data_IF_912341610366
#
_entry.id   IF_912341610366
#
_cell.length_a   1.000
_cell.length_b   1.000
_cell.length_c   1.000
_cell.angle_alpha   90.00
_cell.angle_beta   90.00
_cell.angle_gamma   90.00
#
_symmetry.space_group_name_H-M   'P 1'
#
loop_
_entity.id
_entity.type
_entity.pdbx_description
1 polymer ?
#
# COMPACT_ATOMS: atom_id res chain seq x y z
N UNK A 1 -7.14 9.78 14.22
CA UNK A 1 -5.69 8.97 15.05
C UNK A 1 -5.04 10.12 14.86
N UNK A 2 -4.01 10.93 15.70
CA UNK A 2 -3.22 11.48 15.53
C UNK A 2 -1.81 11.06 14.43
N UNK A 3 -0.99 11.84 13.94
CA UNK A 3 0.53 11.84 13.67
C UNK A 3 1.14 10.82 14.24
N UNK A 4 1.02 11.45 15.63
CA UNK A 4 2.26 10.26 16.86
C UNK A 4 1.65 8.83 16.80
N UNK A 5 0.24 8.71 17.49
CA UNK A 5 -0.15 7.49 17.58
C UNK A 5 0.09 6.80 15.98
N UNK A 6 -0.21 7.02 14.77
CA UNK A 6 -0.06 6.24 13.13
C UNK A 6 1.39 5.98 13.74
N UNK A 7 2.60 6.96 13.76
CA UNK A 7 3.88 6.21 13.97
C UNK A 7 3.84 5.06 15.19
N UNK A 8 3.60 5.27 15.92
CA UNK A 8 3.74 4.19 16.95
C UNK A 8 2.71 2.96 16.35
N UNK A 9 1.72 2.88 15.50
CA UNK A 9 1.51 1.77 15.17
C UNK A 9 1.75 1.70 13.82
N UNK A 10 2.57 2.03 13.26
CA UNK A 10 3.42 1.95 12.04
C UNK A 10 4.68 1.02 12.16
N UNK A 11 5.38 1.80 13.32
CA UNK A 11 6.36 0.68 14.28
C UNK A 11 6.20 -0.38 14.47
N UNK A 12 5.05 -0.60 15.32
CA UNK A 12 4.55 -2.10 15.57
C UNK A 12 4.06 -3.21 14.78
N UNK A 13 3.73 -2.07 13.64
CA UNK A 13 3.61 -3.39 12.04
C UNK A 13 4.93 -3.53 11.59
N UNK A 14 6.19 -2.98 11.65
CA UNK A 14 7.58 -3.10 11.43
C UNK A 14 7.81 -4.48 12.11
N UNK A 15 7.55 -4.27 13.24
CA UNK A 15 8.27 -5.44 14.36
C UNK A 15 7.31 -6.46 14.26
N UNK A 16 6.20 -6.33 14.25
CA UNK A 16 5.36 -8.04 13.17
C UNK A 16 5.75 -8.40 12.28
N UNK A 17 6.35 -7.68 11.19
CA UNK A 17 6.51 -8.33 9.80
C UNK A 17 8.09 -8.82 10.34
N UNK A 18 8.98 -8.05 11.01
CA UNK A 18 10.30 -8.78 11.43
C UNK A 18 10.07 -9.64 11.54
N UNK A 19 9.01 -10.16 12.78
CA UNK A 19 8.48 -11.15 14.00
C UNK A 19 7.93 -12.39 12.55
N UNK A 20 7.61 -12.35 11.57
CA UNK A 20 7.24 -13.23 10.52
C UNK A 20 7.80 -13.05 9.36
N UNK A 21 8.37 -12.25 9.03
CA UNK A 21 9.05 -12.32 7.37
C UNK A 21 9.61 -13.63 6.96
N UNK A 22 10.30 -14.50 7.79
CA UNK A 22 10.66 -15.59 7.16
C UNK A 22 9.44 -16.36 7.17
N UNK A 23 8.65 -16.63 7.78
CA UNK A 23 7.18 -17.28 7.47
C UNK A 23 6.53 -16.71 6.19
N UNK A 24 6.10 -15.26 6.26
CA UNK A 24 5.76 -14.41 4.73
C UNK A 24 6.30 -15.37 3.48
N UNK A 25 7.61 -15.12 3.44
CA UNK A 25 8.12 -15.56 2.44
C UNK A 25 8.20 -16.99 1.73
N UNK A 26 8.23 -17.76 2.87
CA UNK A 26 8.04 -19.11 2.81
C UNK A 26 7.20 -19.35 2.23
N UNK A 27 6.29 -19.05 3.15
CA UNK A 27 4.61 -19.69 2.52
C UNK A 27 4.42 -18.77 1.37
N UNK A 28 4.57 -17.74 0.90
CA UNK A 28 4.45 -17.46 -0.32
C UNK A 28 5.21 -18.01 -1.83
N UNK A 29 6.58 -18.34 -1.52
CA UNK A 29 7.51 -19.36 -2.17
C UNK A 29 6.79 -20.55 -2.72
N UNK A 30 5.89 -21.17 -1.98
CA UNK A 30 5.50 -22.77 -1.42
C UNK A 30 4.05 -22.34 -2.25
N UNK A 31 3.33 -21.65 -1.81
CA UNK A 31 1.89 -21.50 -2.88
C UNK A 31 2.38 -20.97 -4.10
N UNK A 32 3.48 -20.13 -4.55
CA UNK A 32 3.46 -19.86 -6.17
C UNK A 32 4.72 -21.63 -6.59
N UNK A 33 4.43 -22.52 -6.29
CA UNK A 33 5.46 -23.50 -6.33
C UNK A 33 6.91 -23.69 -6.63
N UNK A 34 7.50 -22.80 -5.66
CA UNK A 34 8.97 -22.08 -5.90
C UNK A 34 9.74 -23.45 -4.87
N UNK A 35 10.35 -24.13 -5.33
CA UNK A 35 10.64 -25.51 -4.95
C UNK A 35 12.06 -25.33 -4.38
N UNK A 36 13.14 -24.52 -5.22
CA UNK A 36 14.42 -24.16 -4.70
C UNK A 36 14.64 -22.52 -3.92
N UNK A 37 15.15 -23.30 -2.62
CA UNK A 37 15.29 -22.43 -1.58
C UNK A 37 16.21 -20.89 -2.33
N UNK A 38 16.73 -21.03 -3.03
CA UNK A 38 17.90 -19.48 -3.58
C UNK A 38 16.97 -18.69 -4.79
N UNK A 39 15.59 -19.19 -5.11
CA UNK A 39 14.58 -18.99 -5.74
C UNK A 39 13.74 -17.75 -4.67
N UNK A 40 13.93 -17.90 -3.71
CA UNK A 40 13.20 -17.17 -2.45
C UNK A 40 13.35 -15.78 -2.33
N UNK A 41 14.34 -15.72 -2.84
CA UNK A 41 14.67 -14.20 -2.87
C UNK A 41 13.63 -13.16 -3.34
N UNK A 42 13.38 -13.62 -4.64
CA UNK A 42 12.21 -12.68 -4.85
C UNK A 42 10.63 -12.36 -4.01
N UNK A 43 10.23 -13.37 -3.29
CA UNK A 43 9.64 -13.40 -2.29
C UNK A 43 10.03 -12.73 -0.97
N UNK A 44 11.13 -12.45 -0.53
CA UNK A 44 11.40 -11.38 0.64
C UNK A 44 11.27 -10.33 -0.15
N UNK A 45 11.73 -9.90 -1.15
CA UNK A 45 12.09 -8.49 -2.01
C UNK A 45 10.62 -7.97 -1.62
N UNK A 46 9.57 -8.67 -2.79
CA UNK A 46 8.12 -8.40 -3.41
C UNK A 46 7.29 -9.13 -1.98
N UNK A 47 7.72 -8.94 -0.20
CA UNK A 47 7.14 -9.02 -0.07
C UNK A 47 7.36 -8.54 1.38
N UNK A 48 8.15 -9.06 2.99
CA UNK A 48 7.97 -8.29 3.88
C UNK A 48 9.52 -7.18 3.29
N UNK A 49 10.17 -7.24 3.03
CA UNK A 49 11.41 -6.14 2.96
C UNK A 49 10.69 -4.89 2.32
N UNK A 50 10.07 -5.18 1.25
CA UNK A 50 9.66 -3.96 0.20
C UNK A 50 8.36 -3.06 1.62
N UNK A 51 7.72 -4.09 2.42
CA UNK A 51 6.82 -3.87 3.08
C UNK A 51 7.20 -3.07 4.18
N UNK A 52 8.73 -3.41 5.04
CA UNK A 52 9.08 -2.59 5.70
C UNK A 52 9.64 -1.22 5.23
N UNK A 53 10.25 -1.21 4.29
CA UNK A 53 11.25 0.07 3.45
C UNK A 53 9.85 1.07 3.22
N UNK A 54 8.68 0.70 3.02
CA UNK A 54 7.73 1.37 2.92
C UNK A 54 6.72 2.27 4.39
N UNK A 55 6.78 1.42 5.20
CA UNK A 55 6.43 1.84 6.34
C UNK A 55 7.36 3.05 7.36
N UNK A 56 9.05 2.52 6.89
CA UNK A 56 9.45 3.64 7.01
C UNK A 56 9.67 4.91 6.42
N UNK A 57 9.18 5.07 5.03
CA UNK A 57 9.23 6.45 4.49
C UNK A 57 7.98 6.88 4.53
N UNK A 58 7.25 6.04 5.27
CA UNK A 58 5.84 6.75 5.85
C UNK A 58 6.03 7.52 7.18
N UNK A 59 6.87 6.49 8.10
CA UNK A 59 7.43 6.65 9.50
C UNK A 59 8.39 8.41 9.37
N UNK A 60 8.98 8.38 8.30
CA UNK A 60 9.95 9.31 7.64
C UNK A 60 9.29 10.57 7.50
N UNK A 61 8.33 10.58 6.48
CA UNK A 61 7.21 11.70 6.19
C UNK A 61 6.36 12.10 7.30
N UNK A 62 6.16 11.70 7.72
CA UNK A 62 5.45 11.73 9.48
C UNK A 62 5.97 12.87 10.28
N UNK A 63 7.19 12.13 10.30
CA UNK A 63 7.78 13.04 11.24
C UNK A 63 8.52 13.94 10.71
N UNK A 64 8.52 14.08 9.74
CA UNK A 64 9.37 15.31 8.85
C UNK A 64 8.11 16.67 8.48
N UNK A 65 6.94 16.90 9.59
CA UNK A 65 6.06 17.31 9.16
C UNK A 65 5.34 17.42 7.99
N UNK A 66 5.58 16.78 6.98
CA UNK A 66 5.22 16.79 5.45
C UNK A 66 6.25 17.64 4.47
N UNK A 67 7.20 18.15 5.32
CA UNK A 67 7.95 19.32 3.97
C UNK A 67 8.63 18.22 3.11
N UNK A 68 8.71 18.74 1.93
CA UNK A 68 9.58 18.48 0.88
C UNK A 68 10.97 19.21 0.78
N UNK A 69 11.99 18.43 0.23
CA UNK A 69 12.90 18.60 0.14
C UNK A 69 13.45 19.66 -1.40
N UNK A 70 13.83 20.77 -0.84
CA UNK A 70 13.84 21.41 -2.20
C UNK A 70 14.91 21.13 -3.10
N UNK A 71 16.30 20.70 -2.45
CA UNK A 71 17.36 20.37 -3.42
C UNK A 71 17.26 18.75 -4.02
N UNK A 72 15.87 18.34 -3.87
CA UNK A 72 15.69 17.11 -4.40
C UNK A 72 14.50 17.56 -6.00
N UNK A 73 14.26 18.71 -5.96
CA UNK A 73 13.74 18.95 -7.13
C UNK A 73 14.53 20.39 -8.01
N UNK A 74 14.19 19.64 -9.21
CA UNK A 74 14.85 20.23 -10.47
C UNK A 74 14.19 20.70 -11.17
N UNK A 75 14.09 22.24 -11.06
CA UNK A 75 13.46 23.15 -12.15
C UNK A 75 13.43 23.05 -13.38
N UNK A 76 14.53 22.57 -14.13
CA UNK A 76 15.50 22.61 -15.26
C UNK A 76 14.02 21.19 -15.78
N UNK A 77 13.58 20.28 -15.37
CA UNK A 77 13.11 18.98 -15.47
C UNK A 77 11.68 19.35 -14.99
N UNK A 78 11.59 20.02 -14.40
CA UNK A 78 10.52 19.94 -13.74
C UNK A 78 10.28 18.76 -12.55
N UNK A 79 10.66 18.09 -12.02
CA UNK A 79 10.71 17.00 -11.43
C UNK A 79 11.07 16.91 -10.07
N UNK A 80 10.85 15.72 -9.38
CA UNK A 80 11.20 15.44 -8.04
C UNK A 80 11.67 13.77 -7.27
N UNK A 81 12.91 13.98 -7.34
CA UNK A 81 13.52 12.71 -7.34
C UNK A 81 13.12 12.24 -5.81
N UNK A 82 12.62 10.74 -6.06
CA UNK A 82 12.16 10.04 -5.02
C UNK A 82 12.89 8.91 -4.65
N UNK A 83 13.88 8.70 -5.66
CA UNK A 83 14.65 7.27 -4.84
C UNK A 83 16.21 7.29 -6.07
N UNK A 84 16.97 6.54 -5.36
CA UNK A 84 17.71 6.61 -4.21
C UNK A 84 17.56 7.94 -3.20
N UNK A 85 17.00 7.97 -1.76
CA UNK A 85 16.93 8.71 -1.15
C UNK A 85 18.19 8.70 -0.13
N UNK A 86 18.39 7.28 0.63
CA UNK A 86 19.23 6.62 1.40
C UNK A 86 20.37 6.16 1.29
N UNK A 87 21.20 6.32 2.14
CA UNK A 87 23.14 5.30 1.55
C UNK A 87 22.92 4.44 0.98
N UNK A 88 21.89 3.38 2.29
CA UNK A 88 21.62 2.07 1.69
C UNK A 88 21.14 1.92 0.58
N UNK A 89 20.04 2.34 -0.14
CA UNK A 89 19.35 2.08 -0.92
C UNK A 89 20.25 2.35 -2.50
N UNK A 90 21.09 3.48 -2.49
CA UNK A 90 22.02 3.58 -3.69
C UNK A 90 23.22 2.74 -3.16
N UNK A 91 23.75 1.77 -2.21
CA UNK A 91 24.61 0.73 -2.40
C UNK A 91 23.51 -0.61 -2.87
N UNK A 92 22.55 -0.39 -2.60
CA UNK A 92 21.79 -1.95 -2.47
C UNK A 92 21.16 -1.97 -4.35
N UNK A 93 20.48 -0.93 -4.68
CA UNK A 93 20.02 -0.06 -5.99
C UNK A 93 20.73 0.75 -6.89
N UNK A 94 21.83 0.74 -6.80
CA UNK A 94 22.86 1.84 -7.45
C UNK A 94 22.84 2.30 -9.05
N UNK A 95 21.34 1.37 -9.37
CA UNK A 95 21.30 1.45 -11.17
C UNK A 95 20.00 2.10 -10.56
N UNK A 96 18.82 1.99 -9.99
CA UNK A 96 17.79 2.67 -9.69
C UNK A 96 17.60 3.86 -9.35
N UNK A 97 16.91 4.91 -10.32
CA UNK A 97 16.85 6.08 -10.30
C UNK A 97 15.16 6.26 -10.56
N UNK A 98 14.21 7.18 -9.48
CA UNK A 98 13.16 7.22 -9.59
C UNK A 98 12.62 8.51 -9.53
N UNK A 99 11.77 9.59 -10.15
CA UNK A 99 11.19 10.84 -10.22
C UNK A 99 10.30 11.13 -10.31
N UNK A 100 9.01 11.98 -9.86
CA UNK A 100 8.50 12.25 -10.13
C UNK A 100 8.11 13.40 -11.19
N UNK A 101 7.85 13.40 -12.36
CA UNK A 101 7.93 14.91 -13.22
C UNK A 101 6.02 15.39 -13.36
N UNK A 102 6.37 16.59 -12.84
CA UNK A 102 4.91 17.48 -12.70
C UNK A 102 4.66 18.17 -14.01
N UNK A 103 3.39 18.36 -14.30
CA UNK A 103 2.56 19.48 -15.21
C UNK A 103 4.01 20.45 -15.48
N UNK A 104 4.12 20.83 -16.58
CA UNK A 104 4.94 22.55 -16.54
C UNK A 104 4.10 23.54 -15.97
N UNK A 105 3.02 23.62 -15.69
CA UNK A 105 2.32 24.32 -15.18
C UNK A 105 2.36 24.69 -13.48
N UNK A 106 2.75 23.55 -13.34
CA UNK A 106 3.20 23.81 -11.49
C UNK A 106 4.62 23.77 -11.06
N UNK A 107 4.95 25.17 -10.23
CA UNK A 107 6.34 24.70 -9.81
C UNK A 107 6.18 24.74 -8.24
N UNK A 108 7.24 24.64 -7.62
CA UNK A 108 7.77 23.67 -6.53
C UNK A 108 6.94 24.07 -4.90
N UNK A 109 6.24 25.53 -4.84
CA UNK A 109 5.43 25.53 -3.71
C UNK A 109 4.12 25.12 -4.13
N UNK A 110 3.36 24.98 -5.18
CA UNK A 110 2.63 24.88 -5.51
C UNK A 110 2.51 23.35 -5.50
N UNK A 111 3.10 22.55 -5.52
CA UNK A 111 3.80 21.04 -5.48
C UNK A 111 3.53 20.69 -4.14
N UNK A 112 4.57 21.54 -3.54
CA UNK A 112 4.43 21.32 -1.59
C UNK A 112 3.28 21.82 -0.97
N UNK A 113 2.45 22.31 -1.32
CA UNK A 113 0.80 23.47 -1.17
C UNK A 113 -0.22 22.10 -1.49
N UNK A 114 -0.24 21.43 -2.55
CA UNK A 114 -0.92 20.45 -3.22
C UNK A 114 -0.76 19.30 -2.06
N UNK A 115 0.53 18.37 -1.74
CA UNK A 115 0.65 17.22 -1.67
C UNK A 115 0.63 17.10 0.07
N UNK A 116 -0.28 15.89 0.35
CA UNK A 116 -0.50 15.83 1.07
C UNK A 116 -1.91 16.34 1.99
N UNK A 117 -2.71 17.03 0.82
CA UNK A 117 -3.94 17.86 0.97
C UNK A 117 -5.03 16.82 2.37
N UNK A 118 -5.39 15.73 2.00
CA UNK A 118 -6.63 14.89 2.54
C UNK A 118 -5.52 14.72 4.29
N UNK A 119 -4.50 14.97 4.17
CA UNK A 119 -3.59 14.88 5.88
C UNK A 119 -4.18 16.04 6.00
N UNK A 120 -3.60 17.10 5.69
CA UNK A 120 -3.91 18.57 6.19
C UNK A 120 -5.30 18.85 6.30
N UNK A 121 -6.42 18.68 5.79
CA UNK A 121 -7.05 19.46 5.65
C UNK A 121 -8.47 18.95 6.89
N UNK A 122 -7.94 17.64 7.18
CA UNK A 122 -8.68 16.73 8.28
C UNK A 122 -10.36 16.61 7.82
N UNK A 123 -10.65 15.33 7.50
CA UNK A 123 -11.84 15.31 7.20
C UNK A 123 -12.37 14.62 8.43
N UNK A 124 -13.46 15.82 9.11
CA UNK A 124 -14.04 15.39 10.28
C UNK A 124 -15.06 14.57 10.20
N UNK A 125 -15.44 13.23 9.22
CA UNK A 125 -15.94 12.38 8.83
C UNK A 125 -15.10 11.20 7.88
N UNK A 126 -14.73 10.08 8.95
CA UNK A 126 -14.14 8.93 8.64
C UNK A 126 -14.79 8.52 7.37
N UNK A 127 -14.01 8.14 6.83
CA UNK A 127 -14.31 7.01 5.41
C UNK A 127 -13.75 5.66 5.38
N UNK A 128 -14.85 4.65 4.93
CA UNK A 128 -14.09 3.45 4.41
C UNK A 128 -13.71 2.83 3.12
N UNK A 129 -12.70 2.56 2.71
CA UNK A 129 -12.03 2.34 1.61
C UNK A 129 -11.92 0.73 1.43
N UNK A 130 -12.99 -0.10 0.49
CA UNK A 130 -13.08 -1.44 0.07
C UNK A 130 -11.44 -1.36 -0.73
N UNK A 131 -10.54 -2.22 -0.45
CA UNK A 131 -9.24 -2.78 -1.07
C UNK A 131 -9.25 -4.05 -1.58
N UNK A 132 -9.61 -4.48 -3.05
CA UNK A 132 -9.54 -5.59 -3.77
C UNK A 132 -7.98 -5.72 -4.06
N UNK A 133 -7.94 -6.92 -3.21
CA UNK A 133 -6.00 -6.93 -3.31
C UNK A 133 -5.77 -7.67 -4.79
N UNK A 134 -4.50 -7.50 -4.92
CA UNK A 134 -3.89 -8.01 -6.25
C UNK A 134 -3.68 -9.89 -6.03
N UNK A 135 -3.45 -10.24 -6.95
CA UNK A 135 -3.03 -11.77 -6.77
C UNK A 135 -1.88 -12.04 -6.94
N UNK A 136 -0.98 -11.32 -7.73
CA UNK A 136 -0.01 -11.41 -8.04
C UNK A 136 1.36 -11.50 -7.14
N UNK A 137 1.77 -10.53 -6.45
CA UNK A 137 2.83 -9.99 -5.50
C UNK A 137 2.03 -9.74 -4.05
N UNK A 138 3.11 -10.72 -2.91
CA UNK A 138 2.11 -10.66 -1.43
C UNK A 138 2.38 -9.35 -0.92
N UNK A 139 2.93 -8.35 -1.41
CA UNK A 139 3.00 -7.65 -0.86
C UNK A 139 1.94 -6.00 -1.16
N UNK A 140 1.54 -6.46 -2.42
CA UNK A 140 0.56 -5.06 -3.15
C UNK A 140 -0.26 -5.00 -1.83
N UNK A 141 -1.05 -6.42 -1.54
CA UNK A 141 -2.34 -5.40 -0.54
C UNK A 141 -2.22 -4.94 0.36
N UNK A 142 -0.96 -5.53 0.82
CA UNK A 142 -0.19 -4.36 2.10
C UNK A 142 -0.29 -3.30 1.84
N UNK A 143 0.68 -2.93 0.39
CA UNK A 143 1.19 -1.48 0.30
C UNK A 143 -0.47 -0.75 -0.09
N UNK A 144 -0.84 -1.02 -1.05
CA UNK A 144 -2.65 -0.32 -0.60
C UNK A 144 -3.18 -0.45 -0.05
N UNK A 145 -3.17 -1.05 1.43
CA UNK A 145 -3.76 -1.07 3.23
C UNK A 145 -3.22 -0.08 3.41
N UNK A 146 -1.86 0.35 3.47
CA UNK A 146 -1.16 1.25 4.14
C UNK A 146 -1.22 2.53 3.96
N UNK A 147 -1.47 2.62 2.07
CA UNK A 147 -1.38 4.32 1.09
C UNK A 147 -2.73 4.60 2.06
N UNK A 148 -3.78 4.05 1.50
CA UNK A 148 -5.05 4.26 1.92
C UNK A 148 -5.20 4.42 3.71
N UNK A 149 -4.49 3.92 4.43
CA UNK A 149 -4.74 3.95 5.85
C UNK A 149 -4.14 5.34 5.91
N UNK A 150 -2.82 5.43 5.31
CA UNK A 150 -2.18 7.07 5.99
C UNK A 150 -2.15 7.83 5.04
N UNK A 151 -2.34 7.79 3.87
CA UNK A 151 -2.38 9.18 2.76
C UNK A 151 -3.74 9.66 2.82
N UNK A 152 -4.76 8.45 2.95
CA UNK A 152 -6.40 8.65 2.73
C UNK A 152 -7.07 8.85 3.97
N UNK A 153 -6.70 8.51 5.55
CA UNK A 153 -7.09 8.41 6.56
C UNK A 153 -8.16 7.81 6.77
N UNK A 154 -8.38 6.51 5.89
CA UNK A 154 -9.42 5.76 5.49
C UNK A 154 -9.39 4.43 6.33
N UNK A 155 -10.94 4.15 7.29
CA UNK A 155 -10.78 2.90 7.58
C UNK A 155 -11.04 1.39 6.38
N UNK A 156 -10.35 0.50 6.79
CA UNK A 156 -10.22 -0.60 5.80
C UNK A 156 -10.85 -2.07 5.41
N UNK A 157 -10.97 -2.05 4.78
CA UNK A 157 -11.83 -3.47 4.69
C UNK A 157 -10.67 -4.23 3.20
N UNK A 158 -9.66 -4.79 3.72
CA UNK A 158 -8.75 -5.37 2.58
C UNK A 158 -9.71 -7.20 2.17
N UNK A 159 -9.70 -7.40 1.08
CA UNK A 159 -10.66 -7.95 0.71
C UNK A 159 -9.23 -8.75 -0.14
N UNK A 160 -8.86 -9.93 0.03
CA UNK A 160 -8.03 -10.64 -0.15
C UNK A 160 -8.40 -11.05 -1.46
N UNK A 161 -6.87 -11.04 -2.39
CA UNK A 161 -7.41 -12.32 -4.04
C UNK A 161 -7.81 -13.66 -3.27
N UNK A 162 -8.72 -14.60 -3.89
CA UNK A 162 -8.49 -16.33 -3.90
C UNK A 162 -7.40 -16.40 -4.07
N UNK A 163 -6.72 -16.26 -4.91
CA UNK A 163 -5.23 -17.05 -5.13
C UNK A 163 -3.83 -16.80 -3.89
N UNK A 164 -4.29 -15.30 -3.54
CA UNK A 164 -3.51 -15.17 -2.03
C UNK A 164 -4.36 -15.28 -0.69
N UNK A 165 -5.46 -15.79 -0.74
CA UNK A 165 -6.43 -16.47 0.49
C UNK A 165 -5.07 -16.68 1.51
N UNK A 166 -4.24 -17.51 1.31
CA UNK A 166 -2.86 -17.62 2.09
C UNK A 166 -2.14 -16.37 2.94
N UNK A 167 -2.63 -15.44 2.68
CA UNK A 167 -2.25 -14.61 3.39
C UNK A 167 -2.61 -14.22 4.69
N UNK A 168 -3.63 -14.56 4.52
CA UNK A 168 -4.73 -14.07 5.63
C UNK A 168 -4.17 -14.01 6.92
N UNK A 169 -3.44 -15.55 7.34
CA UNK A 169 -2.89 -15.20 8.57
C UNK A 169 -1.43 -14.29 9.03
N UNK A 170 -0.86 -14.12 7.99
CA UNK A 170 0.13 -13.04 7.34
C UNK A 170 -0.28 -11.87 8.33
N UNK A 171 -0.91 -10.74 7.59
CA UNK A 171 -1.97 -9.76 7.49
C UNK A 171 -2.86 -9.54 8.74
N UNK A 172 -3.32 -10.24 9.39
CA UNK A 172 -4.01 -10.73 10.67
C UNK A 172 -3.03 -10.72 11.83
N UNK A 173 -1.93 -10.73 11.79
CA UNK A 173 -0.89 -10.66 12.81
C UNK A 173 -0.04 -9.31 12.28
N UNK A 174 0.02 -9.32 11.29
CA UNK A 174 0.63 -8.06 10.63
C UNK A 174 -0.05 -6.51 11.19
N UNK A 175 -1.22 -6.73 11.16
CA UNK A 175 -1.95 -5.53 11.05
C UNK A 175 -2.68 -5.51 12.81
N UNK A 176 -2.10 -6.74 13.61
CA UNK A 176 -2.55 -6.58 14.72
C UNK A 176 -3.19 -5.68 15.39
N UNK A 177 -2.67 -4.50 15.76
CA UNK A 177 -2.97 -3.45 16.32
C UNK A 177 -3.83 -2.08 15.74
N UNK A 178 -3.84 -2.56 14.48
CA UNK A 178 -4.88 -1.60 13.31
C UNK A 178 -6.13 -2.44 13.59
N UNK A 179 -6.02 -3.83 13.58
CA UNK A 179 -7.50 -4.87 13.67
C UNK A 179 -8.25 -4.57 15.08
N UNK A 180 -7.11 -4.35 15.89
CA UNK A 180 -7.62 -4.72 17.27
C UNK A 180 -8.32 -3.38 17.71
N UNK A 181 -7.54 -2.27 17.19
CA UNK A 181 -8.61 -0.61 17.27
C UNK A 181 -9.83 -0.23 15.73
N UNK A 182 -9.95 -1.43 14.73
CA UNK A 182 -10.95 -1.11 14.32
C UNK A 182 -10.70 -0.71 13.36
N UNK A 183 -9.87 -0.32 12.39
CA UNK A 183 -8.98 0.19 11.68
C UNK A 183 -8.87 -0.47 10.30
N UNK A 184 -8.79 -1.90 10.45
CA UNK A 184 -8.58 -2.32 8.96
C UNK A 184 -8.78 -3.72 9.58
N UNK A 185 -9.59 -4.43 8.43
CA UNK A 185 -10.44 -5.72 8.46
C UNK A 185 -9.96 -6.32 7.09
N UNK A 186 -9.55 -7.49 7.55
CA UNK A 186 -8.89 -8.64 6.56
C UNK A 186 -10.25 -9.65 6.64
N UNK A 187 -10.40 -10.02 5.05
CA UNK A 187 -11.26 -11.26 4.80
C UNK A 187 -10.98 -11.79 3.42
N UNK A 188 -11.34 -12.74 3.93
CA UNK A 188 -11.18 -13.98 2.34
C UNK A 188 -12.44 -13.64 2.00
N UNK A 189 -12.98 -14.29 0.73
CA UNK A 189 -13.99 -14.31 -0.26
C UNK A 189 -13.74 -14.39 -1.53
N UNK A 190 -14.79 -15.16 -2.14
CA UNK A 190 -14.63 -14.96 -3.67
C UNK A 190 -16.00 -13.84 -4.79
N UNK A 191 -15.84 -14.13 -5.99
CA UNK A 191 -16.82 -13.21 -6.54
C UNK A 191 -18.03 -12.35 -5.74
N UNK A 192 -19.04 -13.28 -5.28
CA UNK A 192 -19.91 -13.27 -4.95
C UNK A 192 -19.89 -11.98 -3.60
N UNK A 193 -18.43 -12.45 -2.34
CA UNK A 193 -18.47 -11.62 -1.53
C UNK A 193 -17.22 -10.27 -1.91
N UNK A 194 -16.97 -10.48 -3.07
CA UNK A 194 -16.35 -8.93 -3.60
C UNK A 194 -18.10 -8.11 -4.43
N UNK A 195 -18.72 -8.88 -4.58
CA UNK A 195 -20.03 -7.95 -5.10
C UNK A 195 -20.73 -7.30 -3.86
N UNK A 196 -21.16 -8.06 -3.54
CA UNK A 196 -21.36 -7.86 -1.97
C UNK A 196 -20.52 -6.48 -1.28
N UNK A 197 -19.49 -6.37 -1.33
CA UNK A 197 -18.68 -5.18 -0.51
C UNK A 197 -18.52 -4.35 -1.63
N UNK A 198 -18.26 -4.46 -2.93
CA UNK A 198 -18.38 -3.11 -3.66
C UNK A 198 -19.85 -2.40 -3.64
N UNK A 199 -20.92 -3.00 -3.78
CA UNK A 199 -22.17 -2.59 -3.51
C UNK A 199 -22.89 -2.04 -2.22
N UNK A 200 -21.94 -2.36 -1.35
CA UNK A 200 -22.45 -2.06 -0.11
C UNK A 200 -22.13 -0.71 0.51
N UNK A 201 -23.34 -0.12 1.27
CA UNK A 201 -23.83 1.74 1.28
C UNK A 201 -22.61 1.95 2.45
N UNK A 202 -21.65 1.55 2.71
CA UNK A 202 -21.42 1.86 4.33
C UNK A 202 -19.12 2.01 3.11
N UNK A 203 -19.46 1.75 2.36
CA UNK A 203 -18.37 1.82 1.47
C UNK A 203 -18.35 3.09 0.62
N UNK A 204 -17.36 4.27 0.85
CA UNK A 204 -16.86 5.15 0.70
C UNK A 204 -16.50 5.22 -1.08
N UNK A 205 -15.01 4.37 -0.55
CA UNK A 205 -14.03 4.25 -1.72
C UNK A 205 -13.80 2.50 -2.02
N UNK A 206 -14.13 2.38 -3.37
CA UNK A 206 -12.79 1.08 -3.62
C UNK A 206 -11.66 1.31 -4.65
N UNK A 207 -10.49 0.78 -3.98
CA UNK A 207 -9.41 0.43 -4.87
C UNK A 207 -9.37 -0.92 -5.07
N UNK A 208 -8.65 -0.92 -6.10
CA UNK A 208 -8.58 -2.15 -7.35
C UNK A 208 -7.21 -2.40 -7.84
N UNK A 209 -6.64 -2.91 -7.19
CA UNK A 209 -5.26 -3.38 -8.29
C UNK A 209 -5.18 -5.04 -8.72
N UNK A 210 -5.78 -4.90 -10.21
CA UNK A 210 -6.12 -6.14 -10.92
C UNK A 210 -6.23 -5.90 -12.48
N UNK A 211 -6.77 -6.50 -12.90
CA UNK A 211 -7.41 -6.58 -14.61
C UNK A 211 -8.61 -5.20 -14.81
N UNK A 212 -8.01 -4.86 -15.98
CA UNK A 212 -9.44 -4.12 -16.74
C UNK A 212 -10.54 -4.53 -17.05
N UNK A 213 -10.39 -5.95 -16.89
CA UNK A 213 -11.92 -7.12 -16.79
C UNK A 213 -12.49 -6.82 -15.26
N UNK A 214 -11.93 -6.89 -14.57
CA UNK A 214 -12.70 -6.73 -13.05
C UNK A 214 -12.94 -5.50 -12.84
N UNK A 215 -12.29 -3.91 -13.58
CA UNK A 215 -13.09 -2.70 -13.51
C UNK A 215 -14.33 -2.78 -14.36
N UNK A 216 -14.10 -3.59 -15.16
CA UNK A 216 -15.16 -3.33 -15.78
C UNK A 216 -16.34 -3.60 -15.22
N UNK A 217 -15.97 -4.55 -14.52
CA UNK A 217 -17.39 -5.04 -14.22
C UNK A 217 -18.16 -4.82 -12.79
N UNK A 218 -17.43 -3.73 -12.14
CA UNK A 218 -17.61 -3.69 -10.95
C UNK A 218 -18.16 -2.25 -11.13
N UNK A 219 -17.46 -1.23 -12.34
CA UNK A 219 -17.84 -0.17 -12.45
C UNK A 219 -19.34 -0.04 -13.39
N UNK A 220 -18.99 -0.62 -14.29
CA UNK A 220 -20.08 -0.83 -15.21
C UNK A 220 -21.25 -2.05 -15.31
N UNK A 221 -21.00 -3.03 -14.11
CA UNK A 221 -21.95 -3.94 -14.54
C UNK A 221 -21.50 -4.96 -15.53
N UNK A 222 -21.10 -4.73 -15.92
CA UNK A 222 -21.31 -5.39 -17.58
C UNK A 222 -20.44 -6.81 -17.52
N UNK A 223 -21.36 -8.07 -16.82
CA UNK A 223 -21.03 -9.40 -17.66
C UNK A 223 -20.96 -9.04 -19.13
N UNK A 224 -19.64 -8.95 -19.55
CA UNK A 224 -18.76 -9.40 -20.65
C UNK A 224 -18.83 -10.80 -21.06
N UNK A 225 -20.08 -10.88 -21.43
CA UNK A 225 -20.76 -12.06 -22.82
C UNK A 225 -20.23 -11.22 -23.95
N UNK A 226 -19.39 -11.71 -24.10
CA UNK A 226 -18.38 -11.68 -25.77
C UNK A 226 -19.23 -10.18 -26.78
N UNK A 227 -17.95 -9.82 -26.77
CA UNK A 227 -17.62 -8.87 -28.59
C UNK A 227 -16.00 -9.85 -28.36
#
# INVERSE_FOLDING_TARGET
>A
MSNQELIVLLNKTIENIQGIAYYWATLSAEKKGILQKHKEGEEWLGGPFVSILTLQYYIDYLEKNDQLDINKFDDSKNSYKVFPNKFIEKLTFPLLNAEIRFSKSMNFEQINEYRGFKQRIGTDSGSVTLILGAGNVSSIPFLDTIFHLVANRSSIILKLNPVNDYLNPVFQKVFNEFIERGFISVVNGDIPTSKYLTEHRSIDAIHLTGSNYTYENIVYGLSLIHI
#
